data_IF_814232473157
#
_entry.id   IF_814232473157
#
_cell.length_a   1.000
_cell.length_b   1.000
_cell.length_c   1.000
_cell.angle_alpha   90.00
_cell.angle_beta   90.00
_cell.angle_gamma   90.00
#
_symmetry.space_group_name_H-M   'P 1'
#
loop_
_entity.id
_entity.type
_entity.pdbx_description
1 polymer ?
#
# COMPACT_ATOMS: atom_id res chain seq x y z
N UNK A 1 -17.25 -13.65 10.88
CA UNK A 1 -15.59 -12.96 10.59
C UNK A 1 -15.89 -11.99 9.13
N UNK A 2 -15.12 -10.57 9.09
CA UNK A 2 -15.61 -10.04 7.96
C UNK A 2 -14.29 -10.08 7.02
N UNK A 3 -14.40 -10.47 5.64
CA UNK A 3 -13.04 -10.77 4.73
C UNK A 3 -12.58 -9.61 4.34
N UNK A 4 -11.26 -8.70 4.24
CA UNK A 4 -10.99 -7.70 3.86
C UNK A 4 -10.14 -7.86 3.25
N UNK A 5 -10.22 -7.36 1.92
CA UNK A 5 -9.57 -7.33 0.37
C UNK A 5 -8.77 -5.73 0.16
N UNK A 6 -7.67 -5.64 0.55
CA UNK A 6 -6.39 -5.00 0.15
C UNK A 6 -5.67 -5.19 -1.82
N UNK A 7 -6.71 -4.35 -2.13
CA UNK A 7 -6.40 -3.96 -3.61
C UNK A 7 -5.90 -2.91 -4.26
N UNK A 8 -5.01 -2.87 -5.19
CA UNK A 8 -5.05 -1.73 -6.34
C UNK A 8 -4.32 -2.49 -7.68
N UNK A 9 -4.83 -1.62 -8.63
CA UNK A 9 -4.29 -2.00 -10.01
C UNK A 9 -4.11 -0.65 -10.86
N UNK A 10 -3.30 -0.59 -11.36
CA UNK A 10 -2.75 0.77 -12.83
C UNK A 10 -3.10 0.10 -14.28
N UNK A 11 -3.98 0.67 -14.35
CA UNK A 11 -5.04 0.16 -15.96
C UNK A 11 -5.42 1.58 -16.38
N UNK A 12 -5.38 2.21 -18.09
CA UNK A 12 -6.06 3.05 -18.26
C UNK A 12 -7.47 3.36 -18.19
N UNK A 13 -8.33 4.43 -17.26
CA UNK A 13 -9.82 4.11 -17.47
C UNK A 13 -9.84 5.10 -18.29
N UNK A 14 -10.54 5.57 -19.29
CA UNK A 14 -10.83 6.59 -20.21
C UNK A 14 -11.53 7.44 -19.65
N UNK A 15 -12.86 6.74 -18.67
CA UNK A 15 -13.48 7.12 -18.01
C UNK A 15 -13.97 6.76 -16.34
N UNK A 16 -13.58 7.03 -15.78
CA UNK A 16 -13.57 7.10 -14.23
C UNK A 16 -14.29 6.89 -13.73
N UNK A 17 -15.57 8.34 -14.11
CA UNK A 17 -16.88 8.67 -13.49
C UNK A 17 -17.80 7.61 -14.20
N UNK A 18 -17.89 7.30 -15.33
CA UNK A 18 -18.60 5.66 -15.20
C UNK A 18 -18.30 4.97 -14.56
N UNK A 19 -17.75 4.71 -13.81
CA UNK A 19 -17.21 3.60 -13.13
C UNK A 19 -17.60 3.54 -12.08
N UNK A 20 -17.71 4.39 -11.31
CA UNK A 20 -18.06 4.80 -9.72
C UNK A 20 -19.62 4.25 -9.46
N UNK A 21 -20.73 4.93 -10.32
CA UNK A 21 -21.67 4.55 -9.87
C UNK A 21 -22.18 2.93 -9.59
N UNK A 22 -21.84 2.10 -10.80
CA UNK A 22 -22.13 0.87 -10.64
C UNK A 22 -21.25 -0.51 -9.93
N UNK A 23 -19.92 0.69 -9.43
CA UNK A 23 -18.81 -0.29 -8.38
C UNK A 23 -19.44 0.14 -6.85
N UNK A 24 -20.10 1.18 -6.92
CA UNK A 24 -20.67 1.39 -5.72
C UNK A 24 -22.13 0.65 -5.45
N UNK A 25 -22.63 0.05 -6.36
CA UNK A 25 -24.17 -0.65 -6.12
C UNK A 25 -23.82 -1.75 -6.19
N UNK A 26 -22.69 -2.26 -6.67
CA UNK A 26 -22.00 -4.16 -6.52
C UNK A 26 -21.63 -3.64 -4.83
N UNK A 27 -20.95 -3.43 -4.68
CA UNK A 27 -19.97 -3.52 -3.28
C UNK A 27 -21.63 -3.30 -2.22
N UNK A 28 -22.69 -2.30 -2.30
CA UNK A 28 -23.70 -1.99 -1.25
C UNK A 28 -24.66 -3.32 -1.40
N UNK A 29 -25.08 -3.77 -3.05
CA UNK A 29 -25.57 -4.93 -2.97
C UNK A 29 -25.14 -6.38 -2.04
N UNK A 30 -23.87 -6.34 -1.79
CA UNK A 30 -22.86 -7.45 -1.90
C UNK A 30 -22.79 -7.26 -0.05
N UNK A 31 -22.94 -6.61 0.60
CA UNK A 31 -22.82 -6.21 1.66
C UNK A 31 -21.55 -5.93 2.10
N UNK A 32 -20.81 -5.27 1.40
CA UNK A 32 -19.15 -4.58 1.10
C UNK A 32 -19.25 -3.01 1.87
N UNK A 33 -18.65 -2.95 2.36
CA UNK A 33 -18.04 -1.31 2.74
C UNK A 33 -16.57 -0.96 2.75
N UNK A 34 -16.08 0.14 2.34
CA UNK A 34 -14.31 0.10 2.44
C UNK A 34 -14.19 1.77 1.43
N UNK A 35 -13.55 1.68 1.19
CA UNK A 35 -12.70 2.99 0.24
C UNK A 35 -12.39 2.28 -1.14
N UNK A 36 -12.57 2.70 -2.36
CA UNK A 36 -12.05 2.74 -3.29
C UNK A 36 -12.24 3.73 -4.00
N UNK A 37 -10.59 3.97 -4.55
CA UNK A 37 -10.29 4.89 -5.46
C UNK A 37 -10.40 4.76 -6.59
N UNK A 38 -10.57 5.73 -7.34
CA UNK A 38 -11.04 5.47 -9.30
C UNK A 38 -10.06 6.65 -9.50
N UNK A 39 -9.23 6.41 -10.73
CA UNK A 39 -8.26 7.68 -11.40
C UNK A 39 -8.15 7.03 -12.86
N UNK A 40 -7.95 7.80 -13.78
CA UNK A 40 -7.46 7.32 -15.10
C UNK A 40 -6.26 6.51 -15.27
N UNK A 41 -5.54 6.13 -14.00
CA UNK A 41 -3.99 5.74 -13.96
C UNK A 41 -4.82 4.15 -13.35
N UNK A 42 -5.92 4.16 -12.39
CA UNK A 42 -6.73 2.81 -12.22
C UNK A 42 -7.47 3.08 -11.17
N UNK A 43 -7.17 1.96 -10.22
CA UNK A 43 -8.01 1.42 -8.76
C UNK A 43 -7.31 0.96 -7.98
N UNK A 44 -7.47 1.62 -6.64
CA UNK A 44 -7.05 1.15 -5.36
C UNK A 44 -8.35 1.25 -4.25
N UNK A 45 -7.91 0.34 -3.28
CA UNK A 45 -8.86 0.78 -1.71
C UNK A 45 -8.71 -0.92 -1.14
N UNK A 46 -9.36 -0.44 -0.17
CA UNK A 46 -9.55 -1.27 1.09
C UNK A 46 -10.96 -1.47 0.98
N UNK A 47 -12.00 -2.86 0.71
CA UNK A 47 -12.41 -3.09 1.15
C UNK A 47 -13.17 -4.58 1.88
N UNK A 48 -14.36 -4.50 2.48
CA UNK A 48 -14.64 -5.55 3.47
C UNK A 48 -16.24 -5.96 3.81
N UNK A 49 -15.89 -7.00 3.53
CA UNK A 49 -17.51 -7.82 3.57
C UNK A 49 -17.95 -9.63 4.00
N UNK A 50 -19.10 -10.14 3.45
CA UNK A 50 -18.61 -11.74 3.83
C UNK A 50 -18.17 -11.76 2.95
N UNK A 51 -17.14 -13.24 2.93
CA UNK A 51 -16.29 -13.83 1.51
C UNK A 51 -17.63 -13.72 0.22
N UNK A 52 -18.48 -14.31 0.27
CA UNK A 52 -19.23 -13.78 -1.13
C UNK A 52 -19.46 -12.73 -1.88
N UNK A 53 -19.42 -11.75 -1.06
CA UNK A 53 -19.63 -10.80 -1.34
C UNK A 53 -18.81 -9.89 -1.67
N UNK A 54 -17.01 -10.38 -1.12
CA UNK A 54 -15.77 -9.98 -1.65
C UNK A 54 -15.94 -10.55 -3.09
N UNK A 55 -16.25 -11.92 -3.06
CA UNK A 55 -15.81 -12.88 -4.40
C UNK A 55 -16.37 -11.69 -5.36
N UNK A 56 -17.84 -11.72 -5.52
CA UNK A 56 -18.72 -10.76 -6.27
C UNK A 56 -17.85 -9.18 -6.61
N UNK A 57 -17.75 -8.66 -5.21
CA UNK A 57 -17.00 -7.16 -6.19
C UNK A 57 -15.83 -7.66 -6.63
N UNK A 58 -14.65 -8.33 -6.38
CA UNK A 58 -13.33 -8.71 -7.14
C UNK A 58 -13.49 -9.18 -8.36
N UNK A 59 -14.77 -10.18 -8.55
CA UNK A 59 -15.23 -10.57 -9.71
C UNK A 59 -15.51 -9.00 -10.82
N UNK A 60 -16.32 -7.97 -10.21
CA UNK A 60 -16.83 -7.35 -10.27
C UNK A 60 -15.87 -6.36 -10.98
N UNK A 61 -14.50 -6.10 -10.43
CA UNK A 61 -13.12 -5.54 -10.57
C UNK A 61 -12.54 -5.73 -11.68
N UNK A 62 -12.27 -7.60 -11.69
CA UNK A 62 -11.67 -8.00 -12.60
C UNK A 62 -12.17 -7.93 -14.29
N UNK A 63 -13.30 -8.01 -14.23
CA UNK A 63 -14.22 -7.40 -15.30
C UNK A 63 -14.13 -5.91 -15.90
N UNK A 64 -13.53 -5.33 -15.32
CA UNK A 64 -13.03 -3.75 -15.82
C UNK A 64 -12.13 -3.87 -16.69
N UNK A 65 -12.04 -2.73 -17.90
CA UNK A 65 -11.10 -2.79 -18.67
C UNK A 65 -9.82 -2.89 -18.16
N UNK A 66 -8.82 -3.54 -18.60
CA UNK A 66 -7.94 -4.15 -18.31
C UNK A 66 -7.54 -4.52 -16.67
N UNK A 67 -8.57 -4.79 -15.62
CA UNK A 67 -8.14 -4.89 -14.80
C UNK A 67 -8.40 -6.44 -14.55
N UNK A 68 -8.30 -7.46 -15.59
CA UNK A 68 -8.30 -8.89 -15.60
C UNK A 68 -7.09 -9.61 -14.36
N UNK A 69 -5.82 -8.94 -14.52
CA UNK A 69 -4.73 -9.33 -13.41
C UNK A 69 -4.86 -8.69 -12.20
N UNK A 70 -5.76 -8.25 -12.05
CA UNK A 70 -6.10 -7.72 -10.43
C UNK A 70 -5.70 -9.04 -9.53
N UNK A 71 -4.84 -8.02 -8.44
CA UNK A 71 -4.37 -8.55 -7.66
C UNK A 71 -4.97 -8.54 -6.16
N UNK A 72 -5.11 -8.92 -5.20
CA UNK A 72 -5.49 -8.45 -4.15
C UNK A 72 -4.53 -9.07 -2.62
N UNK A 73 -4.94 -8.56 -1.33
CA UNK A 73 -4.02 -9.04 0.02
C UNK A 73 -5.44 -8.95 0.60
N UNK A 74 -5.71 -10.26 1.41
CA UNK A 74 -6.76 -10.68 2.60
C UNK A 74 -6.09 -10.94 3.54
N UNK A 75 -7.79 -10.21 4.70
CA UNK A 75 -6.94 -10.67 6.13
C UNK A 75 -8.49 -10.75 6.66
N UNK A 76 -8.66 -10.60 7.99
CA UNK A 76 -9.71 -11.04 8.38
C UNK A 76 -9.88 -10.12 9.95
N UNK A 77 -11.40 -9.69 9.83
CA UNK A 77 -11.26 -8.99 11.74
C UNK A 77 -12.64 -9.55 11.98
N UNK A 78 -13.10 -9.80 13.08
CA UNK A 78 -14.66 -10.00 13.77
C UNK A 78 -15.37 -9.17 13.79
N UNK A 79 -15.03 -7.60 13.64
CA UNK A 79 -16.29 -6.71 13.47
C UNK A 79 -16.08 -5.97 12.13
N UNK A 80 -16.69 -5.47 11.10
CA UNK A 80 -16.79 -4.75 10.20
C UNK A 80 -15.66 -3.10 10.52
N UNK A 81 -14.63 -3.25 9.78
CA UNK A 81 -13.85 -2.34 10.06
C UNK A 81 -14.02 -0.63 9.40
N UNK A 82 -15.35 -0.93 8.46
CA UNK A 82 -15.45 0.39 7.71
C UNK A 82 -16.79 0.64 7.97
N UNK A 83 -17.44 1.95 8.73
CA UNK A 83 -18.44 2.48 8.72
C UNK A 83 -19.38 2.80 7.71
N UNK A 84 -19.16 2.49 6.54
CA UNK A 84 -19.41 2.71 4.92
C UNK A 84 -18.53 2.92 4.00
N UNK A 85 -19.35 2.09 2.77
CA UNK A 85 -18.76 2.39 1.38
C UNK A 85 -18.79 3.35 0.99
N UNK A 86 -17.22 3.76 0.24
CA UNK A 86 -16.71 4.81 -0.58
C UNK A 86 -16.52 4.44 -1.65
N UNK A 87 -17.06 5.09 -2.70
CA UNK A 87 -16.03 5.07 -3.97
C UNK A 87 -15.66 6.49 -4.70
N UNK A 88 -14.80 6.97 -4.61
CA UNK A 88 -14.10 8.69 -4.75
C UNK A 88 -13.10 8.49 -6.19
N UNK A 89 -13.93 9.52 -6.75
CA UNK A 89 -12.38 9.93 -8.20
C UNK A 89 -11.62 10.67 -7.54
N UNK A 90 -10.53 10.59 -7.87
CA UNK A 90 -9.17 10.74 -7.65
C UNK A 90 -8.23 11.29 -8.88
N UNK A 91 -7.28 12.13 -8.76
CA UNK A 91 -6.67 12.38 -10.08
C UNK A 91 -5.44 11.18 -9.75
N UNK A 92 -5.30 10.78 -8.70
CA UNK A 92 -4.13 9.84 -8.79
C UNK A 92 -4.87 8.52 -8.39
N UNK A 93 -4.49 7.52 -7.94
CA UNK A 93 -5.14 6.45 -6.96
C UNK A 93 -4.10 6.24 -5.82
N UNK A 94 -3.00 6.62 -5.82
CA UNK A 94 -1.60 6.86 -5.13
C UNK A 94 -1.07 8.17 -5.46
N UNK A 95 -1.52 9.63 -4.19
CA UNK A 95 -0.60 10.54 -5.01
C UNK A 95 0.44 11.30 -4.62
N UNK A 96 1.86 11.31 -5.70
CA UNK A 96 2.66 11.44 -5.70
C UNK A 96 3.02 12.81 -6.16
N UNK A 97 2.40 13.58 -6.87
CA UNK A 97 2.46 14.60 -7.32
C UNK A 97 3.28 15.02 -8.66
N UNK A 98 3.71 13.75 -9.63
CA UNK A 98 4.62 13.54 -10.12
C UNK A 98 3.66 13.63 -11.60
N UNK A 99 3.26 13.46 -12.66
CA UNK A 99 2.50 13.13 -13.59
C UNK A 99 3.05 12.67 -15.03
N UNK A 100 4.56 12.64 -14.71
CA UNK A 100 4.93 11.70 -15.67
C UNK A 100 5.69 10.77 -15.24
N UNK A 101 5.34 10.58 -14.00
CA UNK A 101 5.56 8.87 -13.55
C UNK A 101 4.49 7.89 -13.75
N UNK A 102 4.24 7.13 -15.36
CA UNK A 102 3.82 6.12 -15.55
C UNK A 102 3.56 4.58 -15.04
N UNK A 103 3.55 4.37 -13.85
CA UNK A 103 3.59 2.93 -13.47
C UNK A 103 3.35 1.48 -14.16
N UNK A 104 3.13 2.12 -15.66
CA UNK A 104 2.87 1.06 -16.39
C UNK A 104 3.95 1.04 -17.14
N UNK A 105 5.03 2.19 -17.26
CA UNK A 105 6.13 2.38 -18.54
C UNK A 105 7.28 1.33 -17.54
N UNK A 106 7.32 1.02 -16.72
CA UNK A 106 8.44 0.24 -15.67
C UNK A 106 8.27 0.45 -14.53
N UNK A 107 8.82 -0.43 -13.30
CA UNK A 107 9.04 -0.06 -12.12
C UNK A 107 10.47 -0.45 -11.64
N UNK A 108 10.38 -0.37 -10.27
CA UNK A 108 12.10 -0.99 -9.65
C UNK A 108 11.89 -2.66 -9.99
N UNK A 109 12.83 -3.26 -9.70
CA UNK A 109 12.93 -4.65 -9.37
C UNK A 109 11.93 -5.53 -7.96
N UNK A 110 10.91 -5.99 -8.38
CA UNK A 110 9.98 -6.62 -7.24
C UNK A 110 10.96 -7.89 -6.83
N UNK A 111 11.15 -7.84 -5.03
CA UNK A 111 11.64 -8.92 -4.56
C UNK A 111 10.49 -9.04 -3.69
N UNK A 112 10.79 -11.16 -3.63
CA UNK A 112 9.31 -11.77 -2.75
C UNK A 112 10.10 -11.54 -1.63
N UNK A 113 8.87 -11.59 -0.49
CA UNK A 113 9.33 -11.38 0.81
C UNK A 113 10.37 -12.76 1.08
N UNK A 114 10.42 -13.28 0.63
CA UNK A 114 11.44 -14.67 1.18
C UNK A 114 12.76 -14.27 0.90
N UNK A 115 12.95 -12.87 -0.34
CA UNK A 115 14.24 -12.69 -0.03
C UNK A 115 14.68 -11.20 0.00
N UNK A 116 13.69 -10.55 0.47
CA UNK A 116 13.46 -9.60 0.86
C UNK A 116 14.42 -9.46 2.30
N UNK A 117 15.11 -9.88 3.10
CA UNK A 117 15.65 -10.08 4.33
C UNK A 117 17.26 -9.88 4.04
N UNK A 118 17.67 -10.93 2.73
CA UNK A 118 18.56 -10.93 2.26
C UNK A 118 19.01 -9.67 1.59
N UNK A 119 17.91 -8.84 0.96
CA UNK A 119 18.36 -7.54 0.33
C UNK A 119 18.71 -7.17 1.61
N UNK A 120 17.55 -6.21 2.51
CA UNK A 120 17.76 -5.40 3.07
C UNK A 120 19.27 -5.18 4.10
N UNK A 121 19.13 -6.20 4.60
CA UNK A 121 21.01 -6.84 5.12
C UNK A 121 22.19 -6.28 4.21
N UNK A 122 22.30 -6.37 3.39
CA UNK A 122 22.96 -5.95 2.49
C UNK A 122 23.91 -4.66 2.62
N UNK A 123 25.03 -4.02 3.06
CA UNK A 123 25.71 -3.17 3.44
C UNK A 123 25.55 -1.93 2.71
N UNK A 124 25.57 -2.33 1.28
CA UNK A 124 25.67 -1.22 0.10
C UNK A 124 23.91 -1.01 -0.27
N UNK A 125 22.75 -1.84 0.20
CA UNK A 125 21.43 -1.35 -0.24
C UNK A 125 20.69 -0.39 1.53
N UNK A 126 20.48 0.73 0.59
CA UNK A 126 19.73 1.67 1.32
C UNK A 126 18.08 1.21 1.64
N UNK A 127 17.40 1.55 2.69
CA UNK A 127 16.27 0.73 2.73
C UNK A 127 15.62 2.21 3.35
N UNK A 128 14.62 2.49 2.34
CA UNK A 128 13.84 3.58 2.64
C UNK A 128 11.75 3.22 2.66
N UNK A 129 11.28 3.72 4.03
CA UNK A 129 10.27 3.89 4.17
C UNK A 129 9.73 4.57 3.47
N UNK A 130 8.63 4.63 2.46
CA UNK A 130 7.96 5.58 1.47
C UNK A 130 6.48 5.63 2.02
N UNK A 131 6.28 4.97 3.56
CA UNK A 131 5.11 5.75 4.43
C UNK A 131 5.11 6.89 5.10
N UNK A 132 4.40 7.50 5.56
CA UNK A 132 4.28 8.80 6.24
C UNK A 132 4.26 8.60 7.56
N UNK A 133 4.93 9.80 8.39
CA UNK A 133 5.60 9.59 9.54
C UNK A 133 4.90 9.19 10.47
N UNK A 134 3.26 8.98 10.61
CA UNK A 134 2.29 8.27 11.72
C UNK A 134 2.58 6.75 11.03
N UNK A 135 2.97 6.13 9.87
CA UNK A 135 2.70 4.80 9.87
C UNK A 135 4.55 4.40 10.26
N UNK A 136 5.20 5.11 9.90
CA UNK A 136 6.24 4.65 10.52
C UNK A 136 6.67 4.85 12.01
N UNK A 137 6.14 5.45 12.86
CA UNK A 137 6.02 5.51 14.47
C UNK A 137 5.62 4.47 14.78
N UNK A 138 5.07 3.79 14.20
CA UNK A 138 4.36 2.34 15.48
C UNK A 138 4.93 1.51 14.51
N UNK A 139 5.46 1.06 13.61
CA UNK A 139 6.71 -0.14 13.09
C UNK A 139 7.36 0.03 11.91
N UNK A 140 8.80 -0.04 11.88
CA UNK A 140 9.36 -0.18 10.41
C UNK A 140 10.02 -1.73 10.41
N UNK A 141 10.64 -1.75 9.19
CA UNK A 141 11.99 -2.49 9.21
C UNK A 141 13.67 -2.42 9.42
N UNK A 142 13.95 -3.26 10.16
CA UNK A 142 15.38 -2.61 10.34
C UNK A 142 16.73 -1.82 9.97
N UNK A 143 17.09 -0.64 10.41
CA UNK A 143 17.70 0.46 9.48
C UNK A 143 17.17 0.94 8.65
N UNK A 144 15.71 0.88 8.51
CA UNK A 144 15.02 1.73 7.16
C UNK A 144 15.41 3.37 7.87
N UNK A 145 15.29 3.87 6.56
CA UNK A 145 15.12 5.44 6.60
C UNK A 145 14.02 5.90 6.43
N UNK A 146 13.54 6.41 7.42
CA UNK A 146 12.55 7.51 7.63
C UNK A 146 12.60 8.78 6.89
N UNK A 147 11.99 9.30 5.98
CA UNK A 147 11.68 10.56 5.48
C UNK A 147 11.29 11.35 6.25
N UNK A 148 10.40 11.21 6.91
CA UNK A 148 9.55 11.98 7.71
C UNK A 148 8.69 12.78 7.15
N UNK A 149 8.06 12.05 6.11
CA UNK A 149 6.86 12.98 4.98
C UNK A 149 5.57 12.70 5.96
N UNK A 150 4.98 13.85 6.08
CA UNK A 150 3.40 13.89 6.18
C UNK A 150 2.57 13.07 5.15
N UNK A 151 2.56 13.52 3.82
CA UNK A 151 1.92 12.80 2.72
C UNK A 151 3.06 12.33 2.10
N UNK A 152 2.63 11.32 0.86
CA UNK A 152 3.37 10.80 0.01
C UNK A 152 4.26 11.29 -1.30
N UNK A 153 3.20 13.06 -1.45
CA UNK A 153 3.49 13.79 -2.24
C UNK A 153 4.49 14.42 -1.49
N UNK A 154 5.45 14.37 -0.56
CA UNK A 154 6.03 15.33 0.00
C UNK A 154 8.12 14.61 -0.49
N UNK A 155 7.46 12.94 -0.58
CA UNK A 155 8.63 11.78 -1.26
C UNK A 155 9.61 12.34 -2.21
N UNK A 156 9.11 13.35 -3.77
CA UNK A 156 10.05 13.81 -4.65
C UNK A 156 11.00 14.72 -4.27
N UNK A 157 10.14 15.63 -3.08
CA UNK A 157 11.17 15.97 -2.75
C UNK A 157 12.30 16.13 -1.52
N UNK A 158 11.85 15.31 -0.97
CA UNK A 158 12.70 14.74 0.15
C UNK A 158 13.61 13.91 -0.83
N UNK A 159 13.20 13.07 -1.40
CA UNK A 159 14.15 12.52 -2.45
C UNK A 159 15.38 13.70 -3.10
N UNK A 160 15.17 14.24 -3.93
CA UNK A 160 15.92 15.45 -4.23
C UNK A 160 17.00 15.98 -3.43
N UNK A 161 16.05 16.18 -2.09
CA UNK A 161 17.37 16.93 -1.07
C UNK A 161 17.97 15.64 -0.50
N UNK A 162 18.05 14.87 -0.79
CA UNK A 162 18.63 13.43 0.04
C UNK A 162 19.53 12.81 -1.32
N UNK A 163 19.19 12.67 -2.03
CA UNK A 163 20.18 12.15 -3.37
C UNK A 163 21.52 11.58 -3.03
N UNK A 164 21.67 12.91 -2.64
CA UNK A 164 23.50 12.70 -2.70
C UNK A 164 24.05 11.48 -1.84
N UNK A 165 22.43 11.44 -0.45
CA UNK A 165 23.50 10.48 0.87
C UNK A 165 23.63 9.09 -0.05
N UNK A 166 22.90 8.93 -1.17
CA UNK A 166 22.79 7.42 -1.54
C UNK A 166 23.60 7.24 -2.72
N UNK A 167 24.50 7.94 -2.75
CA UNK A 167 25.15 7.36 -3.95
C UNK A 167 26.11 6.36 -4.26
N UNK A 168 26.13 5.04 -4.62
CA UNK A 168 26.71 4.32 -5.02
C UNK A 168 25.86 3.05 -3.78
N UNK A 169 24.36 3.35 -3.66
CA UNK A 169 23.84 2.68 -2.67
C UNK A 169 23.03 2.23 -3.72
N UNK A 170 22.27 0.60 -3.62
CA UNK A 170 20.99 0.19 -4.29
C UNK A 170 20.10 0.45 -2.98
N UNK A 171 18.74 0.93 -4.03
CA UNK A 171 17.77 1.49 -3.31
C UNK A 171 16.64 0.54 -3.44
N UNK A 172 16.35 -0.09 -1.78
CA UNK A 172 15.19 -1.10 -1.22
C UNK A 172 14.24 -0.10 -0.90
N UNK A 173 12.48 -0.32 -1.54
CA UNK A 173 11.79 0.51 -1.25
C UNK A 173 10.76 -0.14 -0.60
N UNK A 174 9.57 0.24 0.43
CA UNK A 174 8.92 -0.69 1.16
C UNK A 174 7.44 0.65 1.22
N UNK A 175 6.03 -0.41 1.37
CA UNK A 175 4.94 0.37 2.00
C UNK A 175 4.06 -0.59 2.37
N UNK A 176 3.26 -0.77 3.06
CA UNK A 176 1.86 -1.02 3.31
C UNK A 176 1.61 -2.43 2.51
N UNK A 177 0.93 -1.93 1.33
CA UNK A 177 0.90 -2.88 0.34
C UNK A 177 1.26 -2.74 -1.40
N UNK A 178 2.63 -2.03 -1.30
CA UNK A 178 3.29 -1.99 -2.25
C UNK A 178 3.19 -0.90 -3.36
N UNK A 179 1.70 -0.15 -3.40
CA UNK A 179 1.05 0.92 -4.16
C UNK A 179 2.04 2.14 -4.30
N UNK A 180 2.43 2.89 -3.31
CA UNK A 180 3.46 3.60 -3.39
C UNK A 180 4.83 3.49 -4.18
N UNK A 181 5.34 1.95 -3.59
CA UNK A 181 6.50 1.47 -3.95
C UNK A 181 6.44 1.54 -5.88
N UNK A 182 5.31 1.25 -6.37
CA UNK A 182 5.05 1.22 -7.81
C UNK A 182 5.89 2.97 -8.57
N UNK A 183 4.83 4.13 -7.79
CA UNK A 183 5.38 5.02 -8.13
C UNK A 183 6.82 5.70 -7.79
N UNK A 184 7.25 5.23 -6.69
CA UNK A 184 8.48 5.70 -6.02
C UNK A 184 9.82 5.09 -7.07
N UNK A 185 9.50 3.94 -7.30
CA UNK A 185 10.81 3.39 -7.86
C UNK A 185 10.66 3.68 -9.33
N UNK A 186 9.67 3.65 -10.01
CA UNK A 186 9.43 4.51 -11.28
C UNK A 186 10.36 6.10 -11.45
N UNK A 187 9.81 6.89 -10.38
CA UNK A 187 10.31 8.13 -10.28
C UNK A 187 11.83 8.20 -9.85
N UNK A 188 12.50 7.19 -9.31
CA UNK A 188 14.23 7.13 -8.82
C UNK A 188 14.38 6.54 -10.14
N UNK A 189 14.02 5.43 -10.91
CA UNK A 189 14.53 4.99 -12.40
C UNK A 189 14.39 6.33 -13.33
N UNK A 190 13.09 7.13 -13.30
CA UNK A 190 13.69 8.50 -14.01
C UNK A 190 14.17 9.76 -13.63
N UNK A 191 15.06 9.65 -12.20
CA UNK A 191 16.36 10.67 -11.52
C UNK A 191 17.27 9.98 -11.87
N UNK A 192 17.62 8.77 -12.69
CA UNK A 192 18.92 7.82 -13.59
C UNK A 192 19.50 7.41 -12.13
N UNK A 193 18.94 6.72 -11.18
CA UNK A 193 18.78 5.61 -10.00
C UNK A 193 18.59 3.93 -10.90
N UNK A 194 19.71 3.26 -11.13
CA UNK A 194 19.32 2.21 -11.85
C UNK A 194 19.12 0.95 -10.72
N UNK A 195 20.07 0.67 -9.81
CA UNK A 195 19.54 -0.41 -9.18
C UNK A 195 18.36 0.27 -7.76
N UNK A 196 16.76 0.15 -8.64
CA UNK A 196 15.88 0.23 -7.73
C UNK A 196 15.13 -1.06 -7.93
N UNK A 197 14.63 -1.57 -6.31
CA UNK A 197 13.52 -2.30 -5.78
C UNK A 197 12.74 -1.86 -4.80
N UNK A 198 11.91 -2.65 -5.46
CA UNK A 198 10.65 -2.35 -3.66
C UNK A 198 10.32 -4.02 -3.16
N UNK A 199 9.72 -3.86 -1.97
CA UNK A 199 9.10 -4.96 -1.47
C UNK A 199 7.62 -5.63 -2.52
N UNK A 200 7.69 -6.94 -3.45
CA UNK A 200 6.59 -7.41 -3.88
C UNK A 200 5.33 -8.00 -2.80
N UNK A 201 4.35 -6.91 -3.26
CA UNK A 201 2.93 -7.50 -1.89
C UNK A 201 2.85 -6.07 -0.55
N UNK A 202 4.13 -6.04 -0.23
CA UNK A 202 4.32 -4.60 1.03
C UNK A 202 4.22 -5.68 2.09
N UNK A 203 4.35 -4.74 3.31
CA UNK A 203 4.52 -5.80 4.52
C UNK A 203 3.62 -6.85 4.59
N UNK A 204 2.06 -5.88 4.02
CA UNK A 204 0.94 -6.82 4.61
C UNK A 204 1.66 -8.44 4.04
N UNK A 205 2.05 -8.69 2.55
CA UNK A 205 2.63 -9.79 1.99
C UNK A 205 4.16 -10.26 3.16
N UNK A 206 4.52 -9.63 3.35
CA UNK A 206 6.05 -9.70 4.46
C UNK A 206 5.62 -10.25 5.86
N UNK A 207 4.48 -10.09 6.18
CA UNK A 207 3.66 -10.15 7.21
C UNK A 207 3.19 -11.38 7.16
N UNK A 208 2.55 -12.57 6.16
CA UNK A 208 2.08 -13.05 5.73
C UNK A 208 2.76 -14.07 5.53
N UNK A 209 3.88 -14.33 4.81
CA UNK A 209 4.57 -15.28 4.14
C UNK A 209 5.79 -15.27 5.13
N UNK A 210 6.87 -14.16 5.70
CA UNK A 210 7.93 -14.53 7.12
C UNK A 210 7.47 -14.90 7.82
N UNK A 211 8.17 -15.58 8.70
CA UNK A 211 7.99 -16.22 10.14
C UNK A 211 8.38 -15.17 11.10
N UNK A 212 8.08 -14.91 11.88
CA UNK A 212 7.99 -13.87 13.34
C UNK A 212 9.60 -14.10 13.40
N UNK A 213 9.87 -15.06 13.53
CA UNK A 213 11.69 -15.45 13.87
C UNK A 213 12.59 -15.08 13.52
N UNK A 214 11.99 -14.65 11.99
CA UNK A 214 13.26 -14.50 10.89
C UNK A 214 12.95 -13.21 10.26
N UNK A 215 11.77 -12.64 10.94
CA UNK A 215 11.25 -10.98 10.96
C UNK A 215 12.61 -10.00 10.89
N UNK A 216 12.51 -9.06 10.18
CA UNK A 216 13.44 -8.20 10.32
C UNK A 216 12.61 -6.77 10.43
N UNK A 217 10.90 -6.68 10.40
CA UNK A 217 10.22 -6.07 10.75
C UNK A 217 9.83 -6.10 12.74
N UNK A 218 10.01 -4.56 12.87
CA UNK A 218 9.36 -4.13 14.09
C UNK A 218 7.96 -3.61 14.35
N UNK A 219 7.35 -3.45 15.42
CA UNK A 219 6.05 -2.86 15.63
C UNK A 219 5.25 -3.48 14.83
N UNK A 220 4.06 -2.44 14.99
CA UNK A 220 2.96 -3.04 14.00
C UNK A 220 2.90 -1.82 12.85
N UNK A 221 2.14 -2.97 11.78
CA UNK A 221 2.13 -2.21 10.17
C UNK A 221 0.83 -1.22 10.53
N UNK A 222 0.37 0.09 10.19
CA UNK A 222 -0.54 0.48 9.77
C UNK A 222 -1.72 0.07 8.77
N UNK A 223 -3.07 0.39 9.04
CA UNK A 223 -4.03 0.05 8.17
C UNK A 223 -4.67 1.04 7.58
N UNK A 224 -4.95 1.01 6.97
CA UNK A 224 -6.09 2.34 6.60
C UNK A 224 -7.65 2.14 6.98
N UNK A 225 -8.05 1.56 7.81
CA UNK A 225 -9.27 0.89 8.44
C UNK A 225 -9.37 0.85 10.33
N UNK A 226 -10.86 0.45 10.37
CA UNK A 226 -10.93 0.69 11.91
C UNK A 226 -9.66 0.16 13.18
N UNK A 227 -9.33 -1.48 12.50
CA UNK A 227 -8.11 -2.41 12.73
C UNK A 227 -6.53 -0.91 13.29
N UNK A 228 -6.72 -0.17 12.35
CA UNK A 228 -5.87 0.91 12.83
C UNK A 228 -4.47 0.41 12.63
N UNK A 229 -3.52 -0.84 13.06
CA UNK A 229 -2.41 -1.27 12.68
C UNK A 229 -3.19 -2.68 12.51
N UNK A 230 -2.14 -3.97 12.22
CA UNK A 230 -1.94 -5.56 12.33
C UNK A 230 -0.44 -5.84 12.23
N UNK A 231 -0.14 -7.16 13.07
CA UNK A 231 1.11 -7.41 13.32
C UNK A 231 1.60 -9.02 12.55
N UNK A 232 1.98 -9.90 12.72
CA UNK A 232 2.54 -11.13 11.84
C UNK A 232 1.27 -12.10 11.96
N UNK A 233 1.30 -12.74 11.04
CA UNK A 233 -0.03 -13.10 10.55
C UNK A 233 -1.36 -12.29 10.25
N UNK A 234 -1.04 -11.22 9.69
CA UNK A 234 -2.17 -10.38 9.81
C UNK A 234 -3.51 -9.97 10.35
N UNK A 235 -3.44 -10.22 11.67
CA UNK A 235 -3.51 -10.42 12.93
C UNK A 235 -3.93 -8.40 13.73
N UNK A 236 -4.98 -8.13 13.66
CA UNK A 236 -5.60 -7.08 13.84
C UNK A 236 -4.34 -6.75 15.57
N UNK A 237 -3.80 -5.55 15.67
CA UNK A 237 -2.76 -5.15 16.44
C UNK A 237 -3.27 -4.18 17.55
N UNK A 238 -2.64 -4.00 18.80
CA UNK A 238 -3.00 -3.31 19.91
C UNK A 238 -3.44 -1.68 19.39
N UNK A 239 -3.06 -0.92 18.64
CA UNK A 239 -3.07 0.59 18.46
C UNK A 239 -4.74 0.83 18.09
N UNK A 240 -5.09 1.89 18.63
CA UNK A 240 -5.86 2.60 18.52
C UNK A 240 -6.27 3.85 18.06
N UNK A 241 -7.29 4.34 17.58
CA UNK A 241 -7.00 5.48 16.88
C UNK A 241 -7.00 7.36 17.15
N UNK A 242 -6.25 8.26 17.54
CA UNK A 242 -7.16 9.08 18.35
C UNK A 242 -7.68 10.02 17.17
N UNK A 243 -9.10 10.09 18.07
CA UNK A 243 -10.03 10.50 17.13
C UNK A 243 -9.95 12.41 16.90
N UNK A 244 -9.24 12.72 17.75
CA UNK A 244 -8.46 14.50 17.67
C UNK A 244 -7.11 14.72 16.57
N UNK A 245 -6.29 14.29 16.45
CA UNK A 245 -5.43 14.28 16.00
C UNK A 245 -5.11 13.04 14.24
N UNK A 246 -6.11 11.81 14.43
CA UNK A 246 -5.66 11.11 13.95
C UNK A 246 -4.22 9.92 13.53
N UNK A 247 -3.84 10.12 14.93
CA UNK A 247 -2.54 9.46 14.85
C UNK A 247 -2.81 7.96 15.42
N UNK A 248 -2.15 6.81 15.78
CA UNK A 248 -2.19 5.62 16.09
C UNK A 248 -1.74 5.97 17.46
N UNK A 249 -2.13 5.27 18.98
CA UNK A 249 -1.52 5.22 19.91
C UNK A 249 -1.62 3.57 20.36
N UNK A 250 -0.62 3.66 20.96
CA UNK A 250 -0.49 2.67 22.15
C UNK A 250 -1.73 2.65 23.24
N UNK A 251 -2.48 1.48 23.54
CA UNK A 251 -3.51 1.58 24.38
C UNK A 251 -3.22 1.35 25.86
N UNK A 252 -3.11 2.23 26.56
CA UNK A 252 -2.55 2.24 27.97
C UNK A 252 -3.02 0.83 29.09
#
# INVERSE_FOLDING_TARGET
MFTIAALYHFTRFDDPSALKGPLATMCCKNGVKGSLLLAREGINGTIAGPRDGIDAVLAHIRALPGCAALDWKESHAADMPFGRMKVRLKREIVTMGQPDVDPRAGTGHYVDPADWNDLISAPDVAVIDTRNDYEVAIGSFDGAIDPGTKAFGEFPQWWAENRHRFHNKRIAMFCTGGIRCEKSTNYLLGQGVEDVYHLKGGILKYLEDVPPEQSLWHGACFVFDQRVSVEHGLKPGPHVMCHACRRPLWPE
#
